data_IF_936613547658
#
_entry.id   IF_936613547658
#
_cell.length_a   1.000
_cell.length_b   1.000
_cell.length_c   1.000
_cell.angle_alpha   90.00
_cell.angle_beta   90.00
_cell.angle_gamma   90.00
#
_symmetry.space_group_name_H-M   'P 1'
#
loop_
_entity.id
_entity.type
_entity.pdbx_description
1 polymer ?
#
# COMPACT_ATOMS: atom_id res chain seq x y z
N UNK A 1 9.60 24.28 -14.76
CA UNK A 1 8.16 23.55 -14.37
C UNK A 1 7.76 24.09 -13.05
N UNK A 2 6.75 23.96 -12.75
CA UNK A 2 5.99 24.52 -11.55
C UNK A 2 5.13 23.28 -10.87
N UNK A 3 5.20 22.65 -10.09
CA UNK A 3 4.14 21.50 -9.58
C UNK A 3 3.64 22.50 -8.15
N UNK A 4 2.19 22.01 -8.24
CA UNK A 4 1.23 22.57 -7.42
C UNK A 4 0.20 21.44 -6.84
N UNK A 5 0.28 21.31 -5.54
CA UNK A 5 -1.03 20.54 -4.86
C UNK A 5 -2.33 21.66 -4.92
N UNK A 6 -3.59 20.54 -5.30
CA UNK A 6 -4.87 21.67 -4.67
C UNK A 6 -6.14 20.62 -4.82
N UNK A 7 -7.08 21.13 -4.20
CA UNK A 7 -8.06 20.28 -4.33
C UNK A 7 -9.50 21.13 -5.03
N UNK A 8 -10.79 20.04 -5.89
CA UNK A 8 -11.38 20.99 -6.55
C UNK A 8 -12.27 22.20 -5.44
N UNK A 9 -12.44 23.11 -6.61
CA UNK A 9 -13.14 24.02 -5.87
C UNK A 9 -14.89 23.45 -5.50
N UNK A 10 -15.00 22.21 -6.19
CA UNK A 10 -16.87 22.02 -6.21
C UNK A 10 -16.73 20.99 -5.20
N UNK A 11 -15.60 20.93 -4.58
CA UNK A 11 -15.42 20.26 -2.96
C UNK A 11 -16.24 20.47 -2.08
N UNK A 12 -17.33 19.50 -1.60
CA UNK A 12 -18.49 19.77 -0.22
C UNK A 12 -17.76 20.30 0.61
N UNK A 13 -18.48 21.49 1.20
CA UNK A 13 -18.23 22.15 2.57
C UNK A 13 -18.55 21.98 3.87
N UNK A 14 -19.73 21.24 3.88
CA UNK A 14 -20.81 21.35 4.57
C UNK A 14 -21.17 20.75 5.81
N UNK A 15 -19.80 19.85 5.93
CA UNK A 15 -20.21 18.97 6.82
C UNK A 15 -18.26 18.51 7.49
N UNK A 16 -18.34 18.53 8.91
CA UNK A 16 -17.13 18.23 9.30
C UNK A 16 -16.68 16.84 8.58
N UNK A 17 -17.26 15.92 8.10
CA UNK A 17 -17.08 14.72 7.67
C UNK A 17 -16.63 14.47 6.03
N UNK A 18 -16.95 15.81 5.61
CA UNK A 18 -16.68 16.22 4.19
C UNK A 18 -15.14 15.73 3.67
N UNK A 19 -15.07 14.62 2.73
CA UNK A 19 -13.40 14.83 2.35
C UNK A 19 -12.96 15.36 0.79
N UNK A 20 -12.24 15.73 0.63
CA UNK A 20 -11.74 16.04 -1.00
C UNK A 20 -10.79 15.54 -0.96
N UNK A 21 -10.58 15.21 -2.28
CA UNK A 21 -9.34 14.56 -2.77
C UNK A 21 -8.33 15.60 -3.36
N UNK A 22 -6.80 15.10 -2.73
CA UNK A 22 -6.03 16.12 -3.31
C UNK A 22 -5.45 15.85 -4.90
N UNK A 23 -5.13 16.81 -5.65
CA UNK A 23 -4.53 16.61 -6.83
C UNK A 23 -3.31 17.45 -6.75
N UNK A 24 -2.52 17.07 -8.15
CA UNK A 24 -1.34 17.42 -7.69
C UNK A 24 -1.20 17.74 -9.91
N UNK A 25 -1.00 19.27 -10.08
CA UNK A 25 -0.76 19.55 -11.17
C UNK A 25 0.54 20.15 -11.71
N UNK A 26 1.32 19.93 -12.69
CA UNK A 26 2.58 20.34 -13.49
C UNK A 26 2.39 20.95 -14.56
N UNK A 27 2.60 22.49 -14.79
CA UNK A 27 2.79 23.39 -15.69
C UNK A 27 4.14 23.22 -15.58
N UNK A 28 4.58 23.64 -17.41
CA UNK A 28 5.88 24.07 -18.01
C UNK A 28 5.61 25.22 -19.05
N UNK A 29 6.90 25.76 -18.95
CA UNK A 29 6.47 27.19 -20.39
C UNK A 29 6.17 26.16 -21.85
N UNK A 30 6.58 25.14 -21.65
CA UNK A 30 6.63 23.97 -22.88
C UNK A 30 5.20 23.85 -23.64
N UNK A 31 4.06 24.32 -22.78
CA UNK A 31 2.75 23.78 -22.96
C UNK A 31 2.16 22.92 -22.10
N UNK A 32 3.29 22.05 -21.41
CA UNK A 32 2.30 20.64 -20.53
C UNK A 32 1.96 21.33 -19.20
N UNK A 33 0.71 21.23 -19.30
CA UNK A 33 -0.41 21.11 -18.13
C UNK A 33 -1.81 20.10 -17.76
N UNK A 34 -0.79 19.21 -16.78
CA UNK A 34 -1.02 17.89 -16.42
C UNK A 34 -1.65 17.81 -15.04
N UNK A 35 -2.70 17.04 -15.00
CA UNK A 35 -3.21 17.03 -13.56
C UNK A 35 -3.52 15.33 -13.30
N UNK A 36 -3.26 15.16 -12.01
CA UNK A 36 -3.72 13.49 -11.31
C UNK A 36 -4.30 13.84 -10.16
N UNK A 37 -5.01 12.89 -9.60
CA UNK A 37 -5.60 12.77 -8.01
C UNK A 37 -4.40 11.92 -7.45
N UNK A 38 -4.24 12.30 -5.81
CA UNK A 38 -3.47 11.07 -4.96
C UNK A 38 -4.46 10.54 -4.24
N UNK A 39 -4.27 9.72 -3.61
CA UNK A 39 -4.82 9.06 -2.35
C UNK A 39 -4.79 10.42 -0.80
N UNK A 40 -4.36 11.03 -1.09
CA UNK A 40 -4.60 11.98 -0.12
C UNK A 40 -5.95 12.68 -0.04
N UNK A 41 -6.28 12.76 1.25
CA UNK A 41 -7.55 13.80 1.25
C UNK A 41 -7.80 14.52 2.28
N UNK A 42 -8.64 15.30 2.28
CA UNK A 42 -8.11 16.68 3.55
C UNK A 42 -9.75 16.86 3.76
N UNK A 43 -10.46 17.35 4.33
CA UNK A 43 -11.67 18.42 4.48
C UNK A 43 -10.88 19.73 4.11
N UNK A 44 -11.95 20.06 2.92
CA UNK A 44 -11.88 21.42 2.24
C UNK A 44 -11.85 22.46 3.14
N UNK A 45 -13.04 22.58 4.43
CA UNK A 45 -12.66 23.51 5.51
C UNK A 45 -11.18 23.88 6.29
N UNK A 46 -10.39 22.73 6.05
CA UNK A 46 -8.94 22.97 6.62
C UNK A 46 -8.10 23.40 5.58
N UNK A 47 -8.63 22.60 4.22
CA UNK A 47 -7.26 23.29 2.86
C UNK A 47 -7.17 24.89 3.28
N UNK A 48 -5.46 24.97 2.98
CA UNK A 48 -5.33 26.24 2.57
C UNK A 48 -4.48 25.97 1.20
N UNK A 49 -5.10 26.78 0.64
CA UNK A 49 -4.77 26.83 -1.24
C UNK A 49 -3.16 27.58 -1.13
N UNK A 50 -2.86 28.67 -0.29
CA UNK A 50 -1.43 29.08 -0.15
C UNK A 50 -0.24 28.37 0.34
N UNK A 51 -0.39 27.78 1.15
CA UNK A 51 -0.06 26.56 2.32
C UNK A 51 0.00 25.63 0.92
N UNK A 52 -0.47 25.03 0.22
CA UNK A 52 -0.93 23.41 -0.30
C UNK A 52 -0.57 22.45 1.03
N UNK A 53 -1.46 22.91 1.85
CA UNK A 53 -1.63 22.07 3.08
C UNK A 53 -2.62 22.54 4.21
N UNK A 54 -2.39 21.96 4.95
CA UNK A 54 -3.40 22.57 6.49
C UNK A 54 -3.68 24.09 6.49
N UNK A 55 -4.62 24.99 6.66
CA UNK A 55 -4.57 26.13 7.80
C UNK A 55 -3.66 25.75 9.00
N UNK A 56 -3.19 26.91 9.56
CA UNK A 56 -2.48 27.14 10.71
C UNK A 56 -3.46 27.16 11.46
N UNK A 57 -3.95 26.60 12.48
CA UNK A 57 -4.78 26.08 13.66
C UNK A 57 -5.91 25.71 12.97
N UNK A 58 -5.92 24.37 12.96
CA UNK A 58 -7.15 23.37 12.14
C UNK A 58 -6.82 22.93 14.02
N UNK A 59 -8.00 22.78 14.90
CA UNK A 59 -8.47 22.47 16.26
C UNK A 59 -8.21 21.05 16.46
N UNK A 60 -9.18 20.67 15.37
CA UNK A 60 -9.55 19.29 15.38
C UNK A 60 -8.55 17.89 14.68
N UNK A 61 -7.91 18.80 14.47
CA UNK A 61 -6.52 17.76 13.72
C UNK A 61 -5.27 17.22 14.85
N UNK A 62 -4.94 16.63 14.95
CA UNK A 62 -3.51 16.33 15.55
C UNK A 62 -2.44 16.61 14.87
N UNK A 63 -1.13 17.21 15.67
CA UNK A 63 -0.09 17.42 14.99
C UNK A 63 0.81 16.75 14.04
N UNK A 64 0.71 15.38 14.35
CA UNK A 64 1.21 14.47 14.08
C UNK A 64 0.85 13.72 12.75
N UNK A 65 -1.19 14.11 12.49
CA UNK A 65 -1.38 13.64 11.41
C UNK A 65 -1.03 14.80 10.39
N UNK A 66 -1.54 16.23 10.89
CA UNK A 66 -1.32 17.22 9.93
C UNK A 66 0.45 17.25 9.46
N UNK A 67 1.62 16.84 10.01
CA UNK A 67 2.74 16.91 9.84
C UNK A 67 3.23 16.15 8.86
N UNK A 68 2.24 14.47 9.37
CA UNK A 68 2.15 13.54 7.63
C UNK A 68 1.99 13.88 6.70
N UNK A 69 0.80 14.51 6.98
CA UNK A 69 -0.40 14.71 5.39
C UNK A 69 0.92 15.81 4.80
N UNK A 70 1.29 16.93 5.33
CA UNK A 70 2.11 17.48 4.73
C UNK A 70 3.43 17.27 4.19
N UNK A 71 4.40 16.58 4.82
CA UNK A 71 5.29 15.81 4.20
C UNK A 71 4.77 14.43 3.28
N UNK A 72 4.06 13.88 3.06
CA UNK A 72 3.36 13.41 1.90
C UNK A 72 3.39 14.16 0.80
N UNK A 73 2.43 15.54 0.77
CA UNK A 73 2.68 16.76 0.01
C UNK A 73 4.11 16.61 -0.79
N UNK A 74 5.03 17.26 0.44
CA UNK A 74 6.28 17.73 -0.06
C UNK A 74 7.34 16.75 -1.15
N UNK A 75 7.27 15.73 -0.05
CA UNK A 75 7.76 14.28 -1.04
C UNK A 75 7.00 13.72 -2.36
N UNK A 76 5.45 13.95 -2.93
CA UNK A 76 5.18 13.41 -4.01
C UNK A 76 5.29 15.10 -5.01
N UNK A 77 5.60 16.24 -4.33
CA UNK A 77 6.28 17.25 -5.63
C UNK A 77 7.34 16.88 -5.40
N UNK A 78 8.40 16.88 -4.49
CA UNK A 78 9.79 16.37 -4.77
C UNK A 78 10.11 15.53 -5.77
N UNK A 79 9.36 13.92 -5.56
CA UNK A 79 9.48 13.45 -6.66
C UNK A 79 8.63 13.35 -8.13
N UNK A 80 7.81 14.11 -7.97
CA UNK A 80 7.73 14.91 -9.65
C UNK A 80 8.76 16.03 -10.41
N UNK A 81 9.09 16.59 -9.55
CA UNK A 81 10.06 17.76 -9.50
C UNK A 81 11.69 16.76 -9.95
N UNK A 82 11.82 15.56 -9.38
CA UNK A 82 12.99 14.85 -9.65
C UNK A 82 13.10 14.10 -11.33
N UNK A 83 11.89 13.57 -11.22
CA UNK A 83 11.84 12.56 -12.45
C UNK A 83 11.07 13.39 -13.96
N UNK A 84 10.84 14.78 -13.47
CA UNK A 84 9.58 15.27 -14.65
C UNK A 84 10.87 15.57 -15.85
N UNK A 85 10.41 15.07 -16.58
CA UNK A 85 11.15 15.65 -18.39
C UNK A 85 10.23 15.81 -19.18
N UNK A 86 10.75 16.42 -20.39
CA UNK A 86 10.07 17.03 -21.53
C UNK A 86 9.37 15.98 -22.02
N UNK A 87 7.82 15.88 -22.73
CA UNK A 87 6.90 15.08 -23.13
C UNK A 87 5.94 14.31 -22.19
N UNK A 88 6.04 14.30 -21.09
CA UNK A 88 5.38 14.04 -19.71
C UNK A 88 3.98 14.02 -19.93
N UNK A 89 2.95 12.59 -19.94
CA UNK A 89 1.86 13.14 -19.88
C UNK A 89 0.89 13.07 -18.80
N UNK A 90 -0.27 12.92 -19.02
CA UNK A 90 -1.49 12.77 -17.62
C UNK A 90 -0.84 11.45 -17.21
N UNK A 91 -0.78 10.31 -17.80
CA UNK A 91 -0.38 9.13 -17.48
C UNK A 91 0.58 8.85 -16.59
N UNK A 92 1.65 9.44 -16.94
CA UNK A 92 2.94 9.46 -16.87
C UNK A 92 3.04 10.27 -15.09
N UNK A 93 1.96 11.37 -14.66
CA UNK A 93 2.04 11.86 -13.95
C UNK A 93 1.28 10.88 -13.09
N UNK A 94 0.06 10.36 -13.03
CA UNK A 94 -0.84 9.21 -12.20
C UNK A 94 -0.17 7.96 -11.91
N UNK A 95 0.80 7.21 -12.85
CA UNK A 95 1.62 6.54 -12.37
C UNK A 95 2.86 6.82 -11.64
N UNK A 96 3.51 7.94 -11.51
CA UNK A 96 4.39 8.30 -10.32
C UNK A 96 3.50 8.62 -9.12
N UNK A 97 2.13 9.08 -8.91
CA UNK A 97 1.77 9.50 -7.92
C UNK A 97 1.61 7.77 -6.96
N UNK A 98 0.62 6.68 -8.45
CA UNK A 98 0.96 5.52 -7.50
C UNK A 98 1.74 5.19 -7.49
N UNK A 99 2.92 5.12 -7.65
CA UNK A 99 4.43 4.98 -7.29
C UNK A 99 4.46 5.05 -6.08
N UNK A 100 4.25 6.43 -5.62
CA UNK A 100 4.63 7.14 -4.40
C UNK A 100 3.54 6.41 -3.13
N UNK A 101 2.37 6.01 -3.47
CA UNK A 101 1.33 5.42 -2.49
C UNK A 101 1.73 4.18 -2.69
N UNK A 102 1.93 3.40 -3.73
CA UNK A 102 2.16 1.87 -3.75
C UNK A 102 3.78 1.82 -3.88
N UNK A 103 4.52 1.88 -3.37
CA UNK A 103 5.94 1.91 -4.15
C UNK A 103 6.36 0.09 -4.46
N UNK A 104 5.56 -0.22 -4.22
CA UNK A 104 6.17 -1.88 -4.22
C UNK A 104 4.92 -2.64 -5.74
N UNK A 105 3.98 -1.49 -5.84
CA UNK A 105 2.97 -1.86 -7.18
C UNK A 105 3.84 -1.83 -8.51
N UNK A 106 4.45 -0.76 -8.83
CA UNK A 106 4.98 0.32 -9.56
C UNK A 106 6.15 -0.14 -10.58
N UNK A 107 7.00 -1.17 -10.07
CA UNK A 107 8.05 -1.19 -9.78
C UNK A 107 8.71 -1.15 -11.54
N UNK A 108 7.61 -1.92 -12.55
CA UNK A 108 7.91 -1.96 -13.92
C UNK A 108 7.23 -1.61 -14.93
N UNK A 109 6.65 0.12 -14.96
CA UNK A 109 6.26 0.66 -16.29
C UNK A 109 5.34 -0.20 -17.22
N UNK A 110 3.48 -0.69 -17.09
CA UNK A 110 3.02 -1.40 -17.52
C UNK A 110 2.70 -2.26 -16.18
N UNK A 111 1.15 -2.27 -16.61
CA UNK A 111 0.15 -3.33 -15.01
C UNK A 111 0.38 -4.80 -15.80
N UNK A 112 1.54 -5.12 -14.91
CA UNK A 112 1.64 -5.95 -14.09
C UNK A 112 1.86 -6.15 -12.40
N UNK A 113 1.24 -4.96 -11.86
CA UNK A 113 1.35 -4.84 -10.71
C UNK A 113 1.08 -5.89 -9.71
N UNK A 114 0.49 -7.09 -10.10
CA UNK A 114 0.69 -8.01 -9.44
C UNK A 114 2.03 -9.39 -9.10
N UNK A 115 2.41 -8.91 -10.79
CA UNK A 115 3.41 -10.34 -10.50
C UNK A 115 4.56 -10.33 -9.58
N UNK A 116 5.19 -9.60 -9.29
CA UNK A 116 5.81 -9.32 -8.03
C UNK A 116 5.51 -9.37 -6.17
N UNK A 117 4.48 -9.51 -6.96
CA UNK A 117 3.40 -9.74 -5.27
C UNK A 117 3.62 -11.40 -4.82
N UNK A 118 4.17 -11.35 -3.59
CA UNK A 118 3.90 -12.80 -3.28
C UNK A 118 2.62 -13.23 -3.10
N UNK A 119 1.29 -12.77 -2.82
CA UNK A 119 0.34 -13.15 -2.88
C UNK A 119 -0.04 -13.69 -4.50
N UNK A 120 0.57 -12.78 -5.10
CA UNK A 120 0.27 -13.27 -6.56
C UNK A 120 0.21 -14.34 -7.39
N UNK A 121 1.61 -14.40 -6.98
CA UNK A 121 3.12 -15.58 -6.79
C UNK A 121 2.29 -16.85 -6.25
N UNK A 122 1.54 -17.06 -5.15
CA UNK A 122 1.10 -18.22 -4.52
C UNK A 122 -0.03 -18.24 -5.31
N UNK A 123 -0.91 -17.33 -5.58
CA UNK A 123 -1.93 -17.71 -6.45
C UNK A 123 -1.84 -18.52 -8.03
N UNK A 124 -0.54 -17.79 -8.82
CA UNK A 124 -0.32 -18.33 -10.01
C UNK A 124 0.37 -20.07 -9.77
N UNK A 125 1.19 -19.87 -8.60
CA UNK A 125 1.83 -21.34 -8.17
C UNK A 125 1.03 -22.37 -8.14
N UNK A 126 -0.37 -21.82 -7.41
CA UNK A 126 -1.79 -23.09 -7.66
C UNK A 126 -2.53 -22.96 -8.76
N UNK A 127 -2.16 -22.15 -9.67
CA UNK A 127 -2.62 -22.49 -11.04
C UNK A 127 -2.21 -23.16 -12.02
N UNK A 128 -0.97 -23.09 -12.13
CA UNK A 128 0.03 -23.61 -13.06
C UNK A 128 0.40 -24.85 -12.52
N UNK A 129 0.84 -25.13 -11.29
CA UNK A 129 1.47 -26.96 -10.63
C UNK A 129 0.11 -27.59 -10.50
N UNK A 130 0.60 -28.46 -10.90
CA UNK A 130 -0.13 -29.75 -10.87
C UNK A 130 -0.44 -30.30 -9.14
N UNK A 131 -1.12 -29.76 -8.33
CA UNK A 131 -0.55 -29.95 -6.94
C UNK A 131 -1.83 -30.59 -6.52
N UNK A 132 -1.86 -31.89 -5.15
CA UNK A 132 -2.61 -32.27 -5.00
C UNK A 132 -3.39 -31.63 -3.91
N UNK A 133 -5.45 -31.99 -3.92
CA UNK A 133 -6.01 -31.31 -3.35
C UNK A 133 -5.38 -30.62 -1.78
N UNK A 134 -4.85 -31.61 -0.90
CA UNK A 134 -4.23 -30.88 0.26
C UNK A 134 -3.11 -29.93 0.24
N UNK A 135 -2.30 -30.25 -0.39
CA UNK A 135 -1.35 -29.37 -1.04
C UNK A 135 -1.73 -27.83 -1.34
N UNK A 136 -2.62 -27.63 -2.26
CA UNK A 136 -3.45 -26.61 -2.56
C UNK A 136 -4.29 -26.06 -1.65
N UNK A 137 -4.90 -27.12 -0.90
CA UNK A 137 -5.43 -26.07 0.82
C UNK A 137 -4.69 -25.59 1.27
N UNK A 138 -3.49 -25.98 1.55
CA UNK A 138 -2.02 -25.43 2.40
C UNK A 138 -1.67 -23.66 1.29
N UNK A 139 -1.41 -24.04 0.52
CA UNK A 139 -1.14 -22.85 -0.16
C UNK A 139 -2.08 -21.70 -0.13
N UNK A 140 -3.79 -22.43 -0.19
CA UNK A 140 -4.54 -21.48 -0.52
C UNK A 140 -4.10 -20.42 0.99
N UNK A 141 -4.45 -21.68 2.29
CA UNK A 141 -4.48 -20.96 3.75
C UNK A 141 -2.97 -20.21 4.13
N UNK A 142 -1.91 -20.31 3.20
CA UNK A 142 -0.93 -19.75 2.79
C UNK A 142 -1.01 -18.34 2.13
N UNK A 143 -1.75 -18.04 1.12
CA UNK A 143 -2.19 -16.78 1.07
C UNK A 143 -2.99 -15.89 1.87
N UNK A 144 -4.10 -16.32 2.26
CA UNK A 144 -5.28 -15.73 3.39
C UNK A 144 -4.06 -15.08 4.56
N UNK A 145 -2.65 -16.02 5.09
CA UNK A 145 -1.93 -14.90 6.16
C UNK A 145 -1.22 -13.75 5.72
N UNK A 146 -0.66 -14.10 4.00
CA UNK A 146 -0.18 -12.76 3.83
C UNK A 146 -0.48 -11.81 3.04
N UNK A 147 -2.09 -11.95 3.10
CA UNK A 147 -3.03 -10.73 2.73
C UNK A 147 -3.15 -10.49 3.85
N UNK A 148 -3.58 -11.24 4.70
CA UNK A 148 -4.02 -10.38 6.36
C UNK A 148 -2.76 -10.01 6.72
N UNK A 149 -1.60 -10.25 6.97
CA UNK A 149 -0.37 -9.63 7.49
C UNK A 149 -0.11 -8.18 6.91
N UNK A 150 -0.86 -8.31 5.20
CA UNK A 150 -0.04 -7.19 4.73
C UNK A 150 -1.59 -6.26 4.77
N UNK A 151 -2.64 -6.44 4.97
CA UNK A 151 -3.81 -5.75 5.64
C UNK A 151 -3.33 -5.16 7.00
N UNK A 152 -2.84 -5.96 7.63
CA UNK A 152 -2.33 -5.47 8.73
C UNK A 152 -1.37 -4.51 8.75
N UNK A 153 -0.56 -4.61 8.25
CA UNK A 153 0.88 -3.26 8.31
C UNK A 153 -0.33 -2.67 7.59
N UNK A 154 -1.33 -2.18 6.49
CA UNK A 154 -1.45 -0.76 5.79
C UNK A 154 -2.67 -0.69 6.96
N UNK A 155 -3.60 -1.27 7.44
CA UNK A 155 -4.85 -0.62 8.21
C UNK A 155 -4.42 -0.45 9.74
N UNK A 156 -3.41 -1.72 10.43
CA UNK A 156 -3.33 -1.31 11.81
C UNK A 156 -1.68 0.02 11.83
N UNK A 157 -0.79 -0.89 11.33
CA UNK A 157 0.76 0.04 11.32
C UNK A 157 0.75 1.00 10.52
N UNK A 158 -0.48 1.72 10.01
CA UNK A 158 -0.44 2.58 9.00
C UNK A 158 0.57 2.84 7.93
N UNK A 159 1.29 1.45 7.29
CA UNK A 159 2.39 1.70 6.33
C UNK A 159 1.07 1.49 5.12
N UNK A 160 0.78 2.35 4.58
CA UNK A 160 0.30 2.55 3.10
C UNK A 160 0.99 1.73 1.81
N UNK A 161 0.42 1.05 1.27
CA UNK A 161 1.17 0.07 0.23
C UNK A 161 1.86 -0.65 0.57
N UNK A 162 1.91 -1.22 1.81
CA UNK A 162 3.11 -2.67 2.28
C UNK A 162 2.47 -4.05 1.65
N UNK A 163 3.17 -4.11 0.51
CA UNK A 163 3.45 -5.49 0.42
C UNK A 163 4.46 -6.52 0.53
N UNK A 164 4.17 -7.35 0.94
CA UNK A 164 5.36 -8.23 0.14
C UNK A 164 5.79 -8.81 -1.05
N UNK A 165 7.45 -8.43 -2.01
CA UNK A 165 7.21 -8.37 -3.37
C UNK A 165 8.35 -9.39 -3.20
N UNK A 166 8.61 -10.46 -4.19
CA UNK A 166 9.49 -11.75 -4.50
C UNK A 166 10.86 -10.89 -4.56
N UNK A 167 10.67 -9.80 -5.51
CA UNK A 167 12.01 -8.74 -6.25
C UNK A 167 12.63 -8.20 -5.45
N UNK A 168 12.45 -8.37 -4.06
CA UNK A 168 12.57 -7.40 -2.88
C UNK A 168 12.55 -7.32 -1.50
N UNK A 169 11.65 -9.41 -1.10
CA UNK A 169 11.71 -9.29 0.23
C UNK A 169 13.44 -10.30 0.69
N UNK A 170 13.24 -9.26 1.82
CA UNK A 170 14.39 -10.01 2.57
C UNK A 170 14.18 -10.88 3.49
N UNK A 171 15.41 -11.53 4.32
CA UNK A 171 15.34 -12.24 5.66
C UNK A 171 15.15 -11.28 6.63
N UNK A 172 14.83 -10.46 6.91
CA UNK A 172 13.93 -9.58 7.86
C UNK A 172 12.61 -9.34 7.71
N UNK A 173 12.22 -9.18 6.38
CA UNK A 173 11.04 -9.10 6.08
C UNK A 173 9.78 -10.62 6.37
N UNK A 174 10.97 -11.94 6.11
CA UNK A 174 10.38 -13.32 6.51
C UNK A 174 10.22 -13.91 7.71
N UNK A 175 11.33 -13.06 9.11
CA UNK A 175 10.95 -12.66 9.99
C UNK A 175 10.24 -12.00 10.87
N UNK A 176 10.03 -11.37 10.12
CA UNK A 176 9.09 -10.31 10.71
C UNK A 176 7.41 -10.65 10.67
N UNK A 177 7.41 -11.32 9.30
CA UNK A 177 6.36 -12.46 9.28
C UNK A 177 6.13 -13.40 10.30
N UNK A 178 7.18 -14.18 10.36
CA UNK A 178 6.77 -15.49 11.25
C UNK A 178 7.01 -15.03 12.64
N UNK A 179 7.10 -14.04 13.32
CA UNK A 179 7.20 -13.02 14.31
C UNK A 179 5.17 -12.98 14.59
N UNK A 180 4.84 -12.10 13.55
CA UNK A 180 3.41 -11.68 13.40
C UNK A 180 2.53 -12.65 13.37
N UNK A 181 2.74 -13.84 13.00
CA UNK A 181 2.38 -15.03 12.97
C UNK A 181 2.04 -15.64 14.10
N UNK A 182 3.22 -15.51 15.05
CA UNK A 182 3.49 -15.87 16.29
C UNK A 182 2.53 -15.35 17.28
N UNK A 183 2.34 -14.25 16.83
CA UNK A 183 1.31 -13.35 18.13
C UNK A 183 -0.07 -13.00 17.42
N UNK A 184 -0.41 -13.50 16.37
CA UNK A 184 -1.75 -13.05 15.47
C UNK A 184 -2.73 -13.26 16.54
N UNK A 185 -2.87 -14.46 17.62
CA UNK A 185 -3.43 -14.28 18.17
C UNK A 185 -3.83 -13.76 19.27
N UNK A 186 -2.57 -12.85 19.75
CA UNK A 186 -2.72 -11.45 21.15
C UNK A 186 -3.44 -10.40 19.72
N UNK A 187 -3.38 -9.82 18.77
CA UNK A 187 -3.90 -9.20 17.59
C UNK A 187 -5.13 -8.95 17.71
N UNK A 188 -5.22 -10.50 17.93
CA UNK A 188 -6.91 -10.53 18.18
C UNK A 188 -7.93 -9.60 18.27
N UNK A 189 -7.63 -10.17 20.05
CA UNK A 189 -7.72 -9.54 21.11
C UNK A 189 -7.51 -7.91 21.54
N UNK A 190 -6.55 -7.52 20.29
CA UNK A 190 -5.72 -6.15 20.70
C UNK A 190 -6.87 -5.22 19.53
N UNK A 191 -7.19 -6.16 18.38
CA UNK A 191 -7.62 -4.83 17.52
C UNK A 191 -9.01 -5.91 16.52
N UNK A 192 -9.90 -5.60 17.32
CA UNK A 192 -11.18 -6.59 17.13
C UNK A 192 -12.13 -6.33 15.95
N UNK A 193 -11.55 -5.11 16.12
CA UNK A 193 -12.43 -4.30 14.75
C UNK A 193 -11.56 -5.03 13.20
N UNK A 194 -10.32 -4.77 12.87
CA UNK A 194 -9.60 -5.70 11.99
C UNK A 194 -9.92 -7.00 11.84
N UNK A 195 -10.45 -8.09 12.55
CA UNK A 195 -10.52 -9.23 12.73
C UNK A 195 -11.82 -9.67 12.90
N UNK A 196 -12.78 -8.95 12.61
CA UNK A 196 -13.85 -9.23 12.44
C UNK A 196 -14.64 -9.81 11.87
N UNK A 197 -14.23 -10.38 10.59
CA UNK A 197 -14.43 -10.73 9.81
C UNK A 197 -13.73 -11.82 9.26
N UNK A 198 -12.84 -12.58 10.16
CA UNK A 198 -12.30 -13.33 10.32
C UNK A 198 -12.41 -14.59 10.95
N UNK A 199 -11.91 -15.86 10.53
CA UNK A 199 -12.81 -17.33 11.58
C UNK A 199 -11.71 -17.50 12.52
N UNK A 200 -12.77 -17.05 13.49
CA UNK A 200 -11.69 -17.63 14.89
C UNK A 200 -10.90 -18.98 15.08
N UNK A 201 -10.94 -20.06 14.57
CA UNK A 201 -10.51 -21.02 14.33
C UNK A 201 -9.14 -20.91 13.56
N UNK A 202 -8.56 -19.84 12.50
CA UNK A 202 -7.46 -19.59 11.75
C UNK A 202 -6.61 -18.62 12.37
N UNK A 203 -7.05 -17.81 13.55
CA UNK A 203 -6.62 -17.01 13.75
C UNK A 203 -6.29 -16.45 15.24
N UNK A 204 -7.17 -17.15 16.28
CA UNK A 204 -7.35 -16.84 17.97
C UNK A 204 -6.38 -18.02 19.09
N UNK A 205 -5.73 -18.87 17.95
CA UNK A 205 -4.57 -20.09 18.53
C UNK A 205 -3.45 -19.68 18.12
N UNK A 206 -2.72 -19.87 19.26
CA UNK A 206 -1.33 -19.51 19.48
C UNK A 206 -0.83 -20.73 18.45
N UNK A 207 0.20 -20.28 17.12
CA UNK A 207 0.70 -21.46 15.94
C UNK A 207 1.79 -21.91 16.93
N UNK A 208 1.74 -23.05 16.36
CA UNK A 208 3.01 -23.96 16.77
C UNK A 208 3.93 -23.72 15.53
N UNK A 209 5.11 -23.64 15.89
CA UNK A 209 7.01 -24.05 15.20
C UNK A 209 6.52 -24.78 13.86
N UNK A 210 6.24 -25.40 14.27
CA UNK A 210 6.05 -26.50 13.06
C UNK A 210 4.86 -26.69 11.87
N UNK A 211 4.12 -25.56 12.27
CA UNK A 211 2.92 -24.83 11.52
C UNK A 211 3.68 -23.69 10.94
N UNK A 212 4.40 -22.78 11.43
CA UNK A 212 4.94 -21.96 11.33
C UNK A 212 6.00 -22.32 10.00
N UNK A 213 7.02 -22.74 10.39
CA UNK A 213 8.10 -23.67 9.36
C UNK A 213 7.06 -24.24 8.18
N UNK A 214 6.44 -24.65 8.08
CA UNK A 214 5.70 -25.60 7.26
C UNK A 214 5.13 -24.23 6.14
N UNK A 215 4.19 -23.39 6.67
CA UNK A 215 4.12 -22.05 6.22
C UNK A 215 5.12 -21.28 5.04
N UNK A 216 6.37 -21.02 6.12
CA UNK A 216 7.76 -20.44 5.33
C UNK A 216 8.09 -21.19 4.80
N UNK A 217 8.81 -22.68 4.56
CA UNK A 217 8.66 -23.48 3.47
C UNK A 217 8.52 -23.66 2.33
N UNK A 218 6.19 -23.46 2.33
CA UNK A 218 6.10 -23.55 1.32
C UNK A 218 5.78 -22.32 0.34
N UNK A 219 5.78 -20.72 0.94
CA UNK A 219 6.56 -19.59 0.72
C UNK A 219 7.67 -19.55 0.10
N UNK A 220 8.74 -19.89 0.36
CA UNK A 220 10.19 -20.33 0.03
C UNK A 220 10.16 -21.41 -1.00
N UNK A 221 9.29 -22.10 -1.30
CA UNK A 221 9.24 -22.76 -2.62
C UNK A 221 8.49 -22.04 -3.63
N UNK A 222 7.79 -21.37 -3.64
CA UNK A 222 7.20 -20.33 -4.47
C UNK A 222 7.79 -18.99 -4.78
N UNK A 223 9.04 -18.25 -3.87
CA UNK A 223 9.67 -17.40 -4.35
C UNK A 223 10.71 -18.51 -5.47
N UNK A 224 11.34 -19.43 -4.94
CA UNK A 224 12.41 -20.04 -5.57
C UNK A 224 11.72 -20.39 -6.76
N UNK A 225 10.53 -20.65 -7.06
CA UNK A 225 9.92 -21.57 -8.36
C UNK A 225 9.77 -20.13 -8.97
N UNK A 226 9.54 -19.09 -8.81
CA UNK A 226 9.26 -17.75 -9.45
C UNK A 226 10.64 -16.75 -9.69
N UNK A 227 11.70 -17.19 -9.28
CA UNK A 227 12.97 -17.22 -10.04
C UNK A 227 13.54 -17.78 -10.57
N UNK A 228 13.48 -18.79 -10.96
CA UNK A 228 14.01 -19.73 -12.01
C UNK A 228 12.87 -19.75 -12.89
N UNK A 229 11.81 -19.35 -13.22
CA UNK A 229 11.28 -19.35 -14.42
C UNK A 229 10.96 -17.91 -15.43
N UNK A 230 12.26 -17.32 -14.91
CA UNK A 230 12.14 -15.64 -15.53
C UNK A 230 13.40 -15.66 -17.00
#
# INVERSE_FOLDING_TARGET
MKVTAFIRKTAAKNNVTDQARVYFRVRDVGGVDIKAASELSINPNHWSAERQGYKPRVALVSEDKRMGFEKDIQNITHLIAEKYHRGVDGSWLKGLIEEYHHPNINFRGGNPANEYLLSYQIQKYMDETPLAAESCKHHRDNLKKVLRYERFHQEVMHQRGFHLCIDSITADDIRDFKLWMQEEYRYVEMYPVFYKDELPRDVAQQRSENSMSGTLYRIRTVIDGASNGG
#
